data_IF_491201121223
#
_entry.id   IF_491201121223
#
_cell.length_a   1.000
_cell.length_b   1.000
_cell.length_c   1.000
_cell.angle_alpha   90.00
_cell.angle_beta   90.00
_cell.angle_gamma   90.00
#
_symmetry.space_group_name_H-M   'P 1'
#
loop_
_entity.id
_entity.type
_entity.pdbx_description
1 polymer ?
#
# COMPACT_ATOMS: atom_id res chain seq x y z
N UNK A 1 6.20 -3.79 57.03
CA UNK A 1 5.62 -3.35 56.01
C UNK A 1 6.27 -3.10 54.63
N UNK A 2 6.87 -1.91 55.10
CA UNK A 2 7.91 -1.01 53.91
C UNK A 2 8.79 -1.90 53.08
N UNK A 3 9.10 -3.31 53.19
CA UNK A 3 9.93 -4.02 52.81
C UNK A 3 9.60 -4.49 51.76
N UNK A 4 8.02 -5.51 51.74
CA UNK A 4 7.26 -6.09 51.12
C UNK A 4 6.89 -5.36 50.03
N UNK A 5 6.61 -4.15 49.99
CA UNK A 5 5.59 -3.06 48.76
C UNK A 5 7.27 -3.09 48.18
N UNK A 6 8.19 -2.75 48.54
CA UNK A 6 9.22 -2.50 47.17
C UNK A 6 9.87 -4.48 47.07
N UNK A 7 9.83 -5.06 47.17
CA UNK A 7 9.57 -6.51 46.13
C UNK A 7 8.32 -6.51 45.33
N UNK A 8 7.14 -6.09 45.76
CA UNK A 8 5.84 -5.81 44.40
C UNK A 8 6.13 -5.20 43.76
N UNK A 9 6.75 -3.96 43.87
CA UNK A 9 6.74 -3.11 42.78
C UNK A 9 7.94 -3.25 41.66
N UNK A 10 9.24 -3.96 42.25
CA UNK A 10 10.16 -4.52 41.02
C UNK A 10 9.39 -5.60 40.47
N UNK A 11 8.59 -6.68 40.96
CA UNK A 11 8.24 -7.58 40.36
C UNK A 11 6.91 -7.35 39.37
N UNK A 12 6.46 -6.19 39.50
CA UNK A 12 5.38 -5.42 38.67
C UNK A 12 6.01 -4.87 37.14
N UNK A 13 7.22 -4.01 37.65
CA UNK A 13 8.17 -3.73 36.43
C UNK A 13 8.42 -4.54 35.53
N UNK A 14 9.12 -6.09 35.86
CA UNK A 14 9.64 -6.74 35.45
C UNK A 14 8.24 -7.56 34.72
N UNK A 15 7.29 -7.83 34.76
CA UNK A 15 6.23 -8.41 34.30
C UNK A 15 5.78 -7.23 32.72
N UNK A 16 5.89 -6.41 32.98
CA UNK A 16 5.92 -4.71 31.96
C UNK A 16 6.63 -4.91 31.11
N UNK A 17 7.72 -5.32 31.03
CA UNK A 17 9.15 -5.54 30.37
C UNK A 17 8.95 -6.87 29.15
N UNK A 18 8.11 -7.85 30.23
CA UNK A 18 8.09 -8.99 29.04
C UNK A 18 6.71 -9.27 28.20
N UNK A 19 5.47 -8.22 28.22
CA UNK A 19 4.65 -7.93 27.60
C UNK A 19 5.10 -7.05 26.30
N UNK A 20 6.33 -6.41 26.43
CA UNK A 20 7.04 -5.64 25.32
C UNK A 20 7.84 -6.61 24.30
N UNK A 21 8.19 -7.97 25.01
CA UNK A 21 8.33 -9.03 23.70
C UNK A 21 7.56 -9.80 22.90
N UNK A 22 6.59 -9.45 23.37
CA UNK A 22 5.16 -10.13 22.52
C UNK A 22 5.79 -9.80 20.77
N UNK A 23 6.83 -9.76 20.56
CA UNK A 23 6.88 -9.94 18.88
C UNK A 23 5.73 -10.30 18.13
N UNK A 24 5.01 -9.60 17.78
CA UNK A 24 4.38 -9.70 16.75
C UNK A 24 4.62 -10.09 15.61
N UNK A 25 4.46 -12.06 15.45
CA UNK A 25 5.24 -12.42 14.29
C UNK A 25 4.23 -11.66 13.26
N UNK A 26 5.26 -10.89 12.39
CA UNK A 26 4.45 -10.79 10.97
C UNK A 26 5.12 -11.70 10.55
N UNK A 27 3.56 -12.55 10.58
CA UNK A 27 3.48 -13.91 9.06
C UNK A 27 3.77 -13.07 7.98
N UNK A 28 5.43 -13.51 7.86
CA UNK A 28 5.92 -13.42 6.56
C UNK A 28 4.90 -14.57 5.46
N UNK A 29 3.91 -13.66 5.33
CA UNK A 29 3.11 -14.46 4.14
C UNK A 29 3.75 -14.43 2.57
N UNK A 30 4.74 -15.46 2.39
CA UNK A 30 5.60 -15.53 0.91
C UNK A 30 4.49 -15.40 -0.03
N UNK A 31 3.77 -14.00 0.06
CA UNK A 31 3.58 -13.96 -1.44
C UNK A 31 3.94 -13.70 -2.05
N UNK A 32 4.63 -14.66 -3.03
CA UNK A 32 5.74 -13.94 -4.27
C UNK A 32 4.90 -13.22 -5.26
N UNK A 33 4.94 -11.88 -4.35
CA UNK A 33 4.40 -11.01 -5.60
C UNK A 33 5.25 -10.12 -4.96
N UNK A 34 5.47 -8.84 -6.27
CA UNK A 34 5.41 -7.71 -5.71
C UNK A 34 5.21 -6.33 -5.71
N UNK A 35 5.55 -5.33 -5.58
CA UNK A 35 4.57 -4.41 -6.17
C UNK A 35 5.65 -3.32 -7.09
N UNK A 36 5.09 -2.98 -7.97
CA UNK A 36 5.66 -2.29 -9.04
C UNK A 36 5.04 -0.81 -9.55
N UNK A 37 5.64 0.43 -9.40
CA UNK A 37 5.23 1.69 -9.79
C UNK A 37 5.08 1.73 -11.34
N UNK A 38 3.69 2.48 -10.94
CA UNK A 38 2.90 2.86 -12.80
C UNK A 38 3.70 4.42 -12.51
N UNK A 39 3.08 4.72 -14.41
CA UNK A 39 3.00 6.16 -14.51
C UNK A 39 1.62 6.14 -14.54
N UNK A 40 1.17 7.34 -14.08
CA UNK A 40 -0.06 8.09 -14.39
C UNK A 40 -0.43 8.76 -15.07
N UNK A 41 -0.89 8.66 -16.13
CA UNK A 41 -1.62 9.43 -17.02
C UNK A 41 -3.17 10.19 -16.97
N UNK A 42 -3.08 11.43 -16.87
CA UNK A 42 -4.30 12.33 -16.46
C UNK A 42 -4.51 12.04 -17.60
N UNK A 43 -6.13 12.31 -17.26
CA UNK A 43 -7.40 12.87 -18.34
C UNK A 43 -8.88 13.03 -17.55
N UNK A 44 -9.76 12.48 -18.05
CA UNK A 44 -10.90 12.40 -17.25
C UNK A 44 -10.88 11.61 -16.81
N UNK A 45 -9.95 10.17 -16.57
CA UNK A 45 -9.89 9.53 -15.53
C UNK A 45 -8.34 9.15 -15.28
N UNK A 46 -7.89 9.24 -14.19
CA UNK A 46 -6.81 8.94 -13.59
C UNK A 46 -6.64 7.32 -14.41
N UNK A 47 -6.10 7.23 -15.33
CA UNK A 47 -4.83 5.81 -15.89
C UNK A 47 -3.61 5.58 -15.42
N UNK A 48 -2.93 4.34 -15.06
CA UNK A 48 -2.08 4.06 -14.73
C UNK A 48 -1.43 2.91 -15.89
N UNK A 49 -0.20 3.53 -16.47
CA UNK A 49 0.38 2.91 -17.13
C UNK A 49 1.68 2.16 -16.47
N UNK A 50 1.48 0.29 -16.04
CA UNK A 50 2.30 -0.26 -16.00
C UNK A 50 3.31 -0.93 -17.00
N UNK A 51 4.71 -0.72 -17.20
CA UNK A 51 5.97 -1.12 -17.46
C UNK A 51 6.15 -2.77 -16.88
N UNK A 52 6.23 -3.83 -17.61
CA UNK A 52 7.61 -4.86 -16.83
C UNK A 52 8.64 -4.94 -17.58
N UNK A 53 9.52 -5.05 -17.11
CA UNK A 53 11.26 -5.67 -17.12
C UNK A 53 11.47 -6.88 -17.51
N UNK A 54 10.70 -7.56 -16.82
CA UNK A 54 10.51 -8.87 -16.40
C UNK A 54 11.02 -9.71 -18.61
N UNK A 55 11.11 -10.52 -18.97
CA UNK A 55 11.00 -11.30 -19.90
C UNK A 55 10.15 -12.27 -19.80
N UNK A 56 9.44 -12.39 -18.36
CA UNK A 56 8.04 -13.19 -18.72
C UNK A 56 6.93 -12.35 -18.51
N UNK A 57 5.67 -12.63 -18.77
CA UNK A 57 4.52 -11.77 -18.26
C UNK A 57 4.11 -11.74 -17.02
N UNK A 58 3.88 -11.05 -16.46
CA UNK A 58 3.65 -10.87 -14.97
C UNK A 58 1.70 -10.97 -14.75
N UNK A 59 1.38 -11.34 -14.07
CA UNK A 59 -0.12 -10.87 -13.52
C UNK A 59 -0.42 -10.15 -12.13
N UNK A 60 -1.37 -8.93 -12.94
CA UNK A 60 -1.70 -7.91 -11.79
C UNK A 60 -2.72 -8.49 -10.77
N UNK A 61 -2.49 -8.53 -9.52
CA UNK A 61 -3.85 -8.93 -8.85
C UNK A 61 -4.42 -7.81 -8.19
N UNK A 62 -3.98 -6.21 -8.08
CA UNK A 62 -4.53 -5.74 -7.74
C UNK A 62 -3.67 -4.32 -8.05
N UNK A 63 -4.48 -2.86 -8.24
CA UNK A 63 -3.51 -1.71 -8.50
C UNK A 63 -4.32 -0.21 -7.75
N UNK A 64 -3.31 0.25 -7.32
CA UNK A 64 -3.78 1.53 -5.98
C UNK A 64 -2.92 3.00 -6.62
N UNK A 65 -4.39 3.58 -6.75
CA UNK A 65 -3.41 4.82 -6.74
C UNK A 65 -3.67 5.73 -5.46
N UNK A 66 -2.79 6.78 -5.23
CA UNK A 66 -2.62 7.80 -4.55
C UNK A 66 -2.44 8.93 -4.66
N UNK A 67 -3.53 9.60 -4.76
CA UNK A 67 -4.35 10.97 -5.29
C UNK A 67 -4.07 12.05 -4.38
N UNK A 68 -3.28 12.63 -4.64
CA UNK A 68 -3.09 14.24 -3.85
C UNK A 68 -4.14 15.34 -4.37
N UNK A 69 -5.23 16.13 -3.43
CA UNK A 69 -6.01 16.70 -3.88
C UNK A 69 -6.36 17.57 -2.64
N UNK A 70 -6.79 19.26 -3.66
CA UNK A 70 -7.71 20.36 -2.46
C UNK A 70 -8.14 20.11 -1.51
N UNK A 71 -8.91 19.93 -0.64
CA UNK A 71 -9.87 19.70 0.15
C UNK A 71 -10.61 21.26 0.30
N UNK A 72 -11.77 21.50 0.52
CA UNK A 72 -12.56 22.45 0.51
C UNK A 72 -12.11 23.80 1.32
N UNK A 73 -11.21 23.63 2.09
CA UNK A 73 -10.42 24.50 3.28
C UNK A 73 -8.82 24.60 2.37
N UNK A 74 -8.45 24.23 1.72
CA UNK A 74 -7.32 24.34 0.81
C UNK A 74 -6.66 23.71 1.38
N UNK A 75 -6.33 22.76 2.15
CA UNK A 75 -5.44 21.28 2.70
C UNK A 75 -5.18 20.38 1.79
N UNK A 76 -3.85 19.99 1.60
CA UNK A 76 -3.77 18.92 1.03
C UNK A 76 -4.32 17.63 1.26
N UNK A 77 -4.75 16.83 0.92
CA UNK A 77 -5.14 15.43 1.61
C UNK A 77 -4.63 14.02 0.56
N UNK A 78 -4.53 12.94 1.06
CA UNK A 78 -4.39 11.46 0.09
C UNK A 78 -5.63 10.85 0.31
N UNK A 79 -6.16 11.05 -0.85
CA UNK A 79 -7.29 10.14 -1.11
C UNK A 79 -6.43 8.49 -1.83
N UNK A 80 -6.99 7.21 -1.03
CA UNK A 80 -6.28 5.92 -1.56
C UNK A 80 -7.47 5.15 -2.28
N UNK A 81 -6.88 4.62 -3.63
CA UNK A 81 -8.21 4.32 -4.14
C UNK A 81 -7.49 2.72 -4.47
N UNK A 82 -8.06 1.19 -4.33
CA UNK A 82 -7.74 0.34 -5.14
C UNK A 82 -8.65 -0.67 -5.69
N UNK A 83 -8.20 -1.01 -6.40
CA UNK A 83 -9.02 -1.79 -7.65
C UNK A 83 -8.59 -3.60 -7.69
N UNK A 84 -9.43 -4.11 -7.37
CA UNK A 84 -8.90 -5.27 -7.62
C UNK A 84 -9.54 -5.95 -9.44
N UNK A 85 -7.98 -6.52 -9.68
CA UNK A 85 -7.75 -7.25 -11.17
C UNK A 85 -9.26 -8.38 -11.57
N UNK A 86 -10.15 -8.27 -11.86
CA UNK A 86 -11.00 -8.94 -12.39
C UNK A 86 -11.07 -9.96 -13.31
N UNK A 87 -10.17 -9.57 -14.47
CA UNK A 87 -10.42 -9.80 -15.78
C UNK A 87 -8.88 -9.69 -16.53
N UNK A 88 -8.07 -10.66 -17.23
CA UNK A 88 -6.84 -10.94 -17.62
C UNK A 88 -5.54 -9.45 -17.66
N UNK A 89 -5.50 -9.29 -16.49
CA UNK A 89 -4.73 -7.88 -15.99
C UNK A 89 -3.70 -8.79 -16.12
N UNK A 90 -2.68 -9.12 -17.50
CA UNK A 90 -1.41 -9.52 -17.39
C UNK A 90 -0.98 -8.55 -18.35
N UNK A 91 0.42 -7.64 -18.07
CA UNK A 91 1.25 -6.95 -18.67
C UNK A 91 2.61 -8.51 -19.41
N UNK A 92 2.14 -8.23 -20.90
CA UNK A 92 3.36 -8.97 -20.91
C UNK A 92 4.71 -8.51 -20.77
N UNK A 93 5.75 -9.46 -21.35
CA UNK A 93 7.10 -9.48 -21.28
C UNK A 93 7.38 -8.15 -22.23
N UNK A 94 8.23 -7.21 -21.29
CA UNK A 94 9.13 -6.08 -22.53
C UNK A 94 7.98 -4.85 -22.97
N UNK A 95 6.62 -5.22 -22.07
CA UNK A 95 5.61 -4.12 -22.75
C UNK A 95 4.86 -3.34 -21.73
N UNK A 96 4.45 -2.04 -22.01
CA UNK A 96 3.14 -1.42 -21.08
C UNK A 96 1.89 -2.07 -21.13
N UNK A 97 0.88 -2.26 -20.14
CA UNK A 97 -0.23 -2.23 -20.27
C UNK A 97 -0.93 -1.21 -19.50
N UNK A 98 -1.68 -0.12 -20.12
CA UNK A 98 -2.98 0.76 -19.35
C UNK A 98 -4.11 0.13 -18.42
N UNK A 99 -4.27 0.54 -17.44
CA UNK A 99 -5.13 0.24 -16.51
C UNK A 99 -6.12 1.17 -16.23
N UNK A 100 -7.31 1.48 -16.17
CA UNK A 100 -8.28 2.20 -15.83
C UNK A 100 -8.94 2.83 -13.95
N UNK A 101 -8.10 3.59 -14.12
CA UNK A 101 -8.48 4.14 -12.51
C UNK A 101 -9.59 5.09 -12.27
N UNK A 102 -9.77 5.35 -11.30
CA UNK A 102 -10.81 6.54 -10.30
C UNK A 102 -11.29 7.92 -11.77
N UNK A 103 -12.45 8.43 -11.63
CA UNK A 103 -12.19 9.66 -12.40
C UNK A 103 -11.80 10.80 -11.97
N UNK A 104 -11.14 11.68 -12.80
CA UNK A 104 -10.52 12.61 -11.98
C UNK A 104 -11.34 14.26 -11.88
N UNK A 105 -12.40 13.86 -10.68
CA UNK A 105 -13.27 14.27 -10.81
C UNK A 105 -12.89 15.41 -9.63
N UNK A 106 -11.70 15.96 -9.47
CA UNK A 106 -11.54 16.90 -8.56
C UNK A 106 -10.39 17.96 -8.86
N UNK A 107 -9.81 18.48 -7.94
CA UNK A 107 -8.57 20.03 -8.29
C UNK A 107 -7.62 18.86 -7.67
N UNK A 108 -7.01 17.48 -8.25
CA UNK A 108 -6.16 16.59 -8.38
C UNK A 108 -4.66 17.51 -8.14
N UNK A 109 -3.85 17.50 -7.28
CA UNK A 109 -2.81 18.47 -7.67
C UNK A 109 -1.53 17.12 -8.05
N UNK A 110 -1.52 15.86 -7.89
CA UNK A 110 -0.84 14.93 -8.20
C UNK A 110 -1.46 13.51 -7.78
N UNK A 111 -1.03 12.78 -8.67
CA UNK A 111 -1.44 10.96 -8.05
C UNK A 111 -0.37 10.19 -8.71
N UNK A 112 -0.13 9.04 -7.63
CA UNK A 112 1.04 7.78 -8.06
C UNK A 112 0.29 6.81 -8.27
N UNK A 113 0.39 6.07 -8.57
CA UNK A 113 -0.15 4.17 -8.95
C UNK A 113 0.70 3.55 -8.80
N UNK A 114 0.20 2.20 -8.24
CA UNK A 114 1.48 1.04 -7.88
C UNK A 114 0.38 0.13 -8.36
N UNK A 115 1.15 -1.19 -8.59
CA UNK A 115 0.48 -2.61 -8.77
C UNK A 115 1.08 -3.77 -7.85
N UNK A 116 0.22 -4.35 -7.41
CA UNK A 116 0.65 -5.26 -6.66
C UNK A 116 0.41 -6.54 -7.82
N UNK A 117 1.69 -7.35 -8.10
CA UNK A 117 2.64 -8.38 -9.18
C UNK A 117 2.77 -9.55 -8.58
N UNK A 118 2.11 -10.52 -9.62
CA UNK A 118 2.81 -12.31 -9.25
C UNK A 118 3.66 -12.77 -10.96
#
# INVERSE_FOLDING_TARGET
>A
MAKLIRLVAVFSILLLCVEAFSSEEVESDKSRGRVIQGHVIYGPTLTCELWNDSYRPIRVMNYTYDIYFRNRFGQVELAKRTFDCRYNCRVRSQTSQVFTGPLNNGPTISANCFAFVR
#
